data_IF_076273002020
#
_entry.id   IF_076273002020
#
_cell.length_a   1.000
_cell.length_b   1.000
_cell.length_c   1.000
_cell.angle_alpha   90.00
_cell.angle_beta   90.00
_cell.angle_gamma   90.00
#
_symmetry.space_group_name_H-M   'P 1'
#
loop_
_entity.id
_entity.type
_entity.pdbx_description
1 polymer ?
#
# COMPACT_ATOMS: atom_id res chain seq x y z
N UNK A 1 17.58 -8.07 1.59
CA UNK A 1 18.69 -8.23 2.16
C UNK A 1 20.14 -7.90 1.03
N UNK A 2 20.54 -8.89 0.21
CA UNK A 2 21.46 -8.03 -0.77
C UNK A 2 22.02 -6.85 -0.68
N UNK A 3 20.93 -6.54 -1.33
CA UNK A 3 21.04 -4.75 -1.63
C UNK A 3 21.06 -3.63 -0.51
N UNK A 4 21.04 -4.42 0.67
CA UNK A 4 21.42 -3.66 1.49
C UNK A 4 22.94 -4.72 2.24
N UNK A 5 23.75 -4.63 1.76
CA UNK A 5 24.44 -5.48 2.33
C UNK A 5 24.46 -6.92 3.47
N UNK A 6 23.31 -7.19 4.02
CA UNK A 6 22.99 -7.90 4.79
C UNK A 6 22.80 -9.25 3.66
N UNK A 7 22.80 -10.55 5.14
CA UNK A 7 23.02 -12.16 4.07
C UNK A 7 21.81 -12.47 3.70
N UNK A 8 21.52 -13.15 2.71
CA UNK A 8 20.60 -13.48 1.80
C UNK A 8 19.05 -13.96 2.87
N UNK A 9 19.81 -14.65 4.14
CA UNK A 9 18.52 -14.98 4.57
C UNK A 9 18.38 -14.07 5.82
N UNK A 10 18.69 -12.89 5.99
CA UNK A 10 19.05 -11.50 6.99
C UNK A 10 17.21 -11.69 7.54
N UNK A 11 16.32 -11.80 7.11
CA UNK A 11 14.72 -11.73 7.22
C UNK A 11 14.30 -12.82 7.39
N UNK A 12 14.46 -13.78 6.98
CA UNK A 12 14.34 -15.59 7.38
C UNK A 12 13.61 -15.69 8.57
N UNK A 13 14.45 -15.28 10.01
CA UNK A 13 13.89 -15.43 11.57
C UNK A 13 13.08 -14.57 11.99
N UNK A 14 13.36 -12.95 11.18
CA UNK A 14 12.26 -12.20 11.22
C UNK A 14 10.62 -12.25 10.72
N UNK A 15 10.52 -13.25 9.95
CA UNK A 15 9.94 -13.58 9.13
C UNK A 15 8.72 -14.77 9.45
N UNK A 16 9.19 -15.61 10.17
CA UNK A 16 9.60 -16.97 10.70
C UNK A 16 8.07 -16.90 11.94
N UNK A 17 6.92 -17.63 11.30
CA UNK A 17 6.26 -17.48 12.31
C UNK A 17 5.04 -16.42 12.17
N UNK A 18 5.40 -15.26 11.24
CA UNK A 18 4.72 -14.11 11.43
C UNK A 18 3.37 -14.25 10.75
N UNK A 19 2.77 -13.12 10.96
CA UNK A 19 1.59 -12.81 10.70
C UNK A 19 1.39 -12.12 9.63
N UNK A 20 1.59 -13.26 8.56
CA UNK A 20 1.22 -12.82 6.67
C UNK A 20 -0.05 -12.58 6.38
N UNK A 21 -0.82 -11.30 5.97
CA UNK A 21 -2.27 -11.76 5.66
C UNK A 21 -2.12 -11.18 4.32
N UNK A 22 -3.23 -12.21 3.43
CA UNK A 22 -3.70 -11.82 1.54
C UNK A 22 -5.19 -11.33 2.63
N UNK A 23 -5.36 -10.04 1.46
CA UNK A 23 -6.04 -9.58 1.53
C UNK A 23 -6.82 -9.38 0.31
N UNK A 24 -8.07 -9.62 0.18
CA UNK A 24 -8.67 -9.37 -1.06
C UNK A 24 -9.78 -7.78 -0.76
N UNK A 25 -9.78 -7.17 -1.86
CA UNK A 25 -11.07 -5.75 -1.45
C UNK A 25 -11.45 -5.49 -2.67
N UNK A 26 -12.99 -5.54 -2.31
CA UNK A 26 -13.16 -4.80 -3.88
C UNK A 26 -13.94 -3.66 -3.23
N UNK A 27 -14.05 -2.34 -3.80
CA UNK A 27 -14.68 -0.98 -4.20
C UNK A 27 -15.44 -0.85 -4.94
N UNK A 28 -16.83 -1.17 -4.69
CA UNK A 28 -17.79 -1.10 -6.00
C UNK A 28 -17.60 0.50 -6.38
N UNK A 29 -17.88 0.16 -7.48
CA UNK A 29 -18.17 1.80 -8.66
C UNK A 29 -19.29 2.24 -7.63
N UNK A 30 -19.02 4.19 -7.91
CA UNK A 30 -19.55 5.10 -7.38
C UNK A 30 -20.81 5.14 -8.57
N UNK A 31 -21.71 4.65 -8.13
CA UNK A 31 -22.92 4.99 -9.49
C UNK A 31 -23.95 6.51 -9.23
N UNK A 32 -24.01 7.41 -8.07
CA UNK A 32 -24.08 8.69 -7.97
C UNK A 32 -23.13 9.24 -6.98
N UNK A 33 -21.92 10.31 -7.91
CA UNK A 33 -20.89 10.72 -7.49
C UNK A 33 -21.65 11.93 -6.23
N UNK A 34 -22.76 12.45 -6.49
CA UNK A 34 -23.57 13.68 -5.92
C UNK A 34 -24.27 13.43 -3.99
N UNK A 35 -24.17 11.65 -4.27
CA UNK A 35 -24.39 11.09 -2.74
C UNK A 35 -23.20 10.79 -2.02
N UNK A 36 -22.13 11.09 -2.62
CA UNK A 36 -20.87 10.58 -1.61
C UNK A 36 -20.50 12.05 -1.01
N UNK A 37 -20.31 11.83 0.00
CA UNK A 37 -20.39 12.96 0.86
C UNK A 37 -18.90 13.38 0.94
N UNK A 38 -18.65 15.07 0.79
CA UNK A 38 -17.73 15.20 0.05
C UNK A 38 -16.05 14.97 0.87
N UNK A 39 -16.11 14.64 2.01
CA UNK A 39 -14.74 14.50 3.07
C UNK A 39 -14.48 12.50 3.03
N UNK A 40 -15.57 12.11 2.26
CA UNK A 40 -15.64 10.45 2.09
C UNK A 40 -14.48 9.94 1.15
N UNK A 41 -13.62 9.44 1.82
CA UNK A 41 -12.63 8.45 1.17
C UNK A 41 -12.72 7.20 1.47
N UNK A 42 -11.79 6.57 0.07
CA UNK A 42 -11.87 4.39 0.24
C UNK A 42 -11.11 4.44 1.24
N UNK A 43 -9.99 5.07 1.88
CA UNK A 43 -8.98 4.02 2.92
C UNK A 43 -8.52 5.48 3.40
N UNK A 44 -9.22 5.76 4.28
CA UNK A 44 -8.21 7.06 5.62
C UNK A 44 -6.73 7.18 4.96
N UNK A 45 -5.85 7.59 5.10
CA UNK A 45 -3.77 7.92 5.33
C UNK A 45 -4.13 7.44 6.62
N UNK A 46 -3.16 6.65 6.34
CA UNK A 46 -2.27 5.70 7.26
C UNK A 46 -0.88 4.99 6.95
N UNK A 47 -0.06 5.06 7.67
CA UNK A 47 0.89 4.17 7.75
C UNK A 47 0.71 2.30 7.72
N UNK A 48 1.91 2.05 7.10
CA UNK A 48 1.57 0.44 7.32
C UNK A 48 2.44 -0.08 7.95
N UNK A 49 1.60 -1.05 9.41
CA UNK A 49 2.10 -1.63 10.64
C UNK A 49 3.40 -2.51 10.47
N UNK A 50 3.40 -3.18 9.23
CA UNK A 50 4.30 -4.49 8.86
C UNK A 50 5.90 -4.24 8.47
N UNK A 51 6.40 -4.96 7.90
CA UNK A 51 7.36 -4.79 7.29
C UNK A 51 7.58 -4.19 5.78
N UNK A 52 6.35 -5.07 5.01
CA UNK A 52 6.16 -4.41 3.62
C UNK A 52 5.01 -4.93 3.13
N UNK A 53 3.97 -4.21 2.52
CA UNK A 53 2.73 -4.49 1.58
C UNK A 53 3.43 -4.58 -0.13
N UNK A 54 2.65 -5.86 -0.23
CA UNK A 54 2.36 -5.88 -1.78
C UNK A 54 1.18 -5.34 -2.67
N UNK A 55 0.74 -4.36 -3.04
CA UNK A 55 -0.01 -3.93 -3.65
C UNK A 55 -0.36 -4.02 -4.90
N UNK A 56 -1.38 -5.11 -5.20
CA UNK A 56 -1.80 -5.15 -6.35
C UNK A 56 -3.00 -5.10 -7.39
N UNK A 57 -2.96 -4.88 -8.45
CA UNK A 57 -4.24 -4.39 -9.05
C UNK A 57 -4.80 -2.53 -8.67
N UNK A 58 -4.01 -1.99 -8.46
CA UNK A 58 -3.96 -0.74 -8.29
C UNK A 58 -4.27 -0.04 -8.86
N UNK A 59 -5.47 -0.54 -10.14
CA UNK A 59 -5.78 0.00 -11.15
C UNK A 59 -6.85 1.59 -11.47
N UNK A 60 -7.13 1.63 -10.80
CA UNK A 60 -8.02 3.05 -10.66
C UNK A 60 -7.38 4.14 -9.69
N UNK A 61 -7.29 5.12 -10.38
CA UNK A 61 -6.87 6.62 -9.66
C UNK A 61 -7.32 6.93 -8.26
N UNK A 62 -6.35 7.51 -7.07
CA UNK A 62 -6.70 7.74 -6.04
C UNK A 62 -5.99 7.43 -5.03
N UNK A 63 -4.74 6.49 -5.32
CA UNK A 63 -3.65 5.72 -4.08
C UNK A 63 -2.54 7.69 -4.18
N UNK A 64 -2.73 8.01 -3.17
CA UNK A 64 -1.33 8.87 -3.02
C UNK A 64 -0.42 8.52 -1.54
N UNK A 65 0.76 9.42 -1.52
CA UNK A 65 1.58 8.65 -0.77
C UNK A 65 1.89 10.23 -0.21
N UNK A 66 1.90 10.42 1.03
CA UNK A 66 2.46 11.90 1.61
C UNK A 66 4.07 11.82 1.46
N UNK A 67 4.27 13.37 0.93
CA UNK A 67 5.65 13.20 1.33
C UNK A 67 6.07 13.92 2.54
N UNK A 68 7.58 14.12 3.14
CA UNK A 68 8.04 14.59 3.74
C UNK A 68 7.83 16.40 4.41
N UNK A 69 7.58 16.86 3.05
CA UNK A 69 7.06 18.63 3.02
C UNK A 69 5.55 18.44 2.68
N UNK A 70 4.58 17.52 3.09
CA UNK A 70 3.44 17.61 3.64
C UNK A 70 2.81 17.20 2.02
N UNK A 71 3.30 17.53 0.99
CA UNK A 71 2.47 17.19 -0.20
C UNK A 71 2.56 16.15 -0.61
N UNK A 72 1.13 15.72 -1.34
CA UNK A 72 0.58 14.33 -1.97
C UNK A 72 0.69 14.12 -3.09
N UNK A 73 1.21 12.93 -3.15
CA UNK A 73 1.88 12.64 -4.24
C UNK A 73 1.10 11.68 -5.03
N UNK A 74 0.30 11.57 -6.10
CA UNK A 74 -0.77 10.48 -6.99
C UNK A 74 1.04 9.19 -7.32
N UNK A 75 0.40 8.17 -7.11
CA UNK A 75 0.75 6.71 -7.41
C UNK A 75 -0.18 6.51 -8.56
N UNK A 76 0.54 6.16 -9.59
CA UNK A 76 -0.12 5.42 -10.91
C UNK A 76 0.72 4.11 -11.11
N UNK A 77 -0.12 3.05 -10.97
CA UNK A 77 0.83 1.51 -11.25
C UNK A 77 0.10 0.88 -12.55
N UNK A 78 1.00 0.55 -13.36
CA UNK A 78 0.80 -0.06 -14.53
C UNK A 78 -0.16 -1.02 -14.28
N UNK A 79 -0.86 -1.91 -15.68
CA UNK A 79 -1.46 -3.24 -14.82
C UNK A 79 -0.88 -4.52 -14.34
N UNK A 80 0.87 -4.33 -14.95
CA UNK A 80 1.81 -5.31 -14.48
C UNK A 80 2.32 -5.16 -13.36
N UNK A 81 2.85 -3.78 -12.70
CA UNK A 81 3.25 -3.84 -11.67
C UNK A 81 2.73 -3.69 -10.23
N UNK A 82 3.54 -3.99 -9.13
CA UNK A 82 3.54 -3.80 -7.83
C UNK A 82 3.77 -2.76 -7.41
N UNK A 83 2.99 -2.13 -6.29
CA UNK A 83 3.22 -1.17 -5.61
C UNK A 83 3.64 -1.93 -3.80
N UNK A 84 4.73 -1.58 -3.72
CA UNK A 84 5.45 -1.55 -2.47
C UNK A 84 5.73 -0.38 -1.57
N UNK A 85 5.14 -0.97 -0.81
CA UNK A 85 5.14 -0.20 0.49
C UNK A 85 5.93 -0.80 1.40
N UNK A 86 7.08 0.34 2.22
CA UNK A 86 7.95 -0.51 3.24
C UNK A 86 6.52 0.01 4.54
N UNK A 87 7.15 -0.89 5.44
CA UNK A 87 5.97 -0.21 6.59
C UNK A 87 6.97 0.14 7.84
N UNK A 88 6.17 0.32 8.55
CA UNK A 88 7.60 1.27 10.00
C UNK A 88 8.14 0.26 11.13
N UNK A 89 7.55 -0.95 10.44
CA UNK A 89 8.92 -1.76 11.17
C UNK A 89 10.34 -1.52 10.86
#
# INVERSE_FOLDING_TARGET
ALYLGLDEQYFDDKVKNGNSILRAIHYFPIENPDEVPPDAVRAAAHGDINLITLLMGASAEGLQVLRRDGAWIPITALPDQLVVNVGDM
#
